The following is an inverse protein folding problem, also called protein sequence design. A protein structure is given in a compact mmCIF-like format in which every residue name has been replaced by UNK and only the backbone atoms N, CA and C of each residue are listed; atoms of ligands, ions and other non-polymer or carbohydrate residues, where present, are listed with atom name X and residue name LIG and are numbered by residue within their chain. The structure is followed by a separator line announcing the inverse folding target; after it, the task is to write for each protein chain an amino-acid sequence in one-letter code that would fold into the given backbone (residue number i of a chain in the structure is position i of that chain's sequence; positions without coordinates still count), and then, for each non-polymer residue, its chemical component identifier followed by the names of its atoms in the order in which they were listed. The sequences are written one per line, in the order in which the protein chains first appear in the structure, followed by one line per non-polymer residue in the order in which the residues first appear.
data_IF_439735574012
#
_entry.id   IF_439735574012
#
_cell.length_a   1.000
_cell.length_b   1.000
_cell.length_c   1.000
_cell.angle_alpha   90.00
_cell.angle_beta   90.00
_cell.angle_gamma   90.00
#
_symmetry.space_group_name_H-M   'P 1'
#
loop_
_entity.id
_entity.type
_entity.pdbx_description
1 polymer ?
#
# COMPACT_ATOMS: atom_id res chain seq x y z
N UNK A 1 10.73 -3.46 6.17
CA UNK A 1 9.70 -2.64 5.49
C UNK A 1 8.37 -3.44 6.17
N UNK A 2 7.94 -4.29 6.14
CA UNK A 2 6.78 -4.84 6.61
C UNK A 2 6.60 -4.37 7.65
N UNK A 3 8.21 -5.48 8.63
CA UNK A 3 8.02 -5.03 10.32
C UNK A 3 8.21 -3.46 10.61
N UNK A 4 8.30 -2.89 9.66
CA UNK A 4 8.61 -1.22 10.19
C UNK A 4 6.89 -0.66 10.40
N UNK A 5 6.59 -0.93 9.05
CA UNK A 5 5.19 -0.49 8.65
C UNK A 5 4.00 -0.72 9.53
N UNK A 6 4.14 -2.22 10.39
CA UNK A 6 3.41 -2.78 11.46
C UNK A 6 3.77 -2.30 13.05
N UNK A 7 5.33 -1.89 13.39
CA UNK A 7 5.32 -1.45 14.26
C UNK A 7 5.18 0.24 14.46
N UNK A 8 4.83 0.98 13.21
CA UNK A 8 4.89 2.20 13.37
C UNK A 8 3.65 2.27 13.46
N UNK A 9 2.17 1.42 12.37
CA UNK A 9 1.01 1.26 13.04
C UNK A 9 0.65 1.04 14.88
N UNK A 10 1.73 -0.11 15.27
CA UNK A 10 0.81 -0.09 16.32
C UNK A 10 1.61 0.66 18.04
N UNK A 11 2.44 1.40 16.90
CA UNK A 11 3.20 2.96 18.04
C UNK A 11 2.27 3.95 17.87
N UNK A 12 1.34 3.76 16.81
CA UNK A 12 0.24 5.12 16.78
C UNK A 12 -0.64 4.20 17.79
N UNK A 13 -0.98 3.20 18.09
CA UNK A 13 -2.03 2.53 18.65
C UNK A 13 -2.77 1.51 17.67
N UNK A 14 -2.65 1.49 16.73
CA UNK A 14 -2.92 0.54 15.50
C UNK A 14 -2.76 -0.63 15.97
N UNK A 15 -3.12 -1.76 15.16
CA UNK A 15 -3.33 -3.22 15.20
C UNK A 15 -2.57 -3.63 13.58
N UNK A 16 -1.47 -4.61 13.28
CA UNK A 16 -1.01 -5.02 11.92
C UNK A 16 -0.96 -6.57 12.01
N UNK A 17 -1.42 -6.97 10.85
CA UNK A 17 -1.26 -8.88 10.79
C UNK A 17 -0.86 -9.00 9.58
N UNK A 18 0.21 -9.98 9.28
CA UNK A 18 0.56 -9.96 7.69
C UNK A 18 -0.44 -11.24 7.24
N UNK A 19 -1.00 -11.02 6.04
CA UNK A 19 -1.58 -12.16 5.08
C UNK A 19 -1.33 -11.96 3.98
N UNK A 20 -1.45 -13.51 3.30
CA UNK A 20 -1.12 -13.88 2.19
C UNK A 20 -2.33 -13.57 1.25
N UNK A 21 -1.44 -13.03 -0.27
CA UNK A 21 -2.55 -12.49 -1.48
C UNK A 21 -2.03 -12.67 -2.50
N UNK A 22 -2.32 -12.80 -3.79
CA UNK A 22 -1.79 -12.78 -5.27
C UNK A 22 -0.27 -12.08 -5.51
N UNK A 23 -0.14 -10.88 -4.56
CA UNK A 23 1.10 -10.34 -4.62
C UNK A 23 1.86 -10.34 -3.59
N UNK A 24 1.95 -11.75 -3.51
CA UNK A 24 2.96 -12.30 -2.02
C UNK A 24 2.55 -11.99 -0.14
N UNK A 25 3.31 -11.79 0.49
CA UNK A 25 3.08 -11.67 1.64
C UNK A 25 2.50 -9.74 2.00
N UNK A 26 1.42 -9.64 2.60
CA UNK A 26 0.87 -7.79 2.62
C UNK A 26 0.52 -7.86 3.87
N UNK A 27 0.21 -6.78 4.77
CA UNK A 27 -0.65 -6.56 5.82
C UNK A 27 -1.79 -5.99 5.81
N UNK A 28 -2.75 -6.48 6.50
CA UNK A 28 -3.93 -6.42 7.43
C UNK A 28 -4.01 -5.18 8.23
N UNK A 29 -4.03 -4.08 8.20
CA UNK A 29 -3.96 -3.22 9.13
C UNK A 29 -5.35 -2.56 10.11
N UNK A 30 -5.45 -2.03 11.22
CA UNK A 30 -6.29 -0.57 11.63
C UNK A 30 -5.59 -0.24 12.10
N UNK A 31 -5.73 1.00 11.19
CA UNK A 31 -4.74 2.37 11.51
C UNK A 31 -6.12 3.35 12.08
N UNK A 32 -5.21 3.83 13.59
CA UNK A 32 -6.12 5.23 13.79
C UNK A 32 -5.49 6.81 13.17
N UNK A 33 -7.72 7.08 12.66
CA UNK A 33 -7.42 8.00 12.08
C UNK A 33 -7.90 9.33 12.58
N UNK A 34 -7.72 10.39 12.77
CA UNK A 34 -8.17 11.43 13.06
C UNK A 34 -9.30 12.34 11.98
N UNK A 35 -10.38 12.33 12.40
CA UNK A 35 -11.23 13.49 11.20
C UNK A 35 -12.20 14.40 12.10
N UNK A 36 -12.13 15.34 12.00
CA UNK A 36 -13.09 16.17 12.88
C UNK A 36 -13.11 16.23 14.06
N UNK A 37 -11.72 15.64 14.31
CA UNK A 37 -11.84 15.90 16.62
C UNK A 37 -12.52 14.39 16.64
N UNK A 38 -12.75 13.50 15.81
CA UNK A 38 -12.85 12.50 16.22
C UNK A 38 -11.91 10.77 16.05
N UNK A 39 -11.37 10.39 16.89
CA UNK A 39 -10.40 9.24 16.61
C UNK A 39 -11.49 7.81 16.50
N UNK A 40 -10.77 7.25 14.92
CA UNK A 40 -11.35 6.22 14.27
C UNK A 40 -10.63 5.03 14.28
N UNK A 41 -11.18 4.41 13.82
CA UNK A 41 -10.03 3.04 13.03
C UNK A 41 -10.09 3.09 11.86
N UNK A 42 -9.36 3.11 10.90
CA UNK A 42 -9.48 2.46 9.91
C UNK A 42 -8.99 1.41 8.91
N UNK A 43 -9.72 -0.11 8.24
CA UNK A 43 -9.14 -1.06 8.14
C UNK A 43 -8.53 -0.72 6.37
N UNK A 44 -7.46 -1.40 6.76
CA UNK A 44 -6.78 -1.11 5.30
C UNK A 44 -5.92 -2.51 5.01
N UNK A 45 -5.73 -2.63 3.49
CA UNK A 45 -4.77 -3.51 3.43
C UNK A 45 -3.64 -3.03 2.57
N UNK A 46 -2.43 -3.15 2.91
CA UNK A 46 -0.90 -2.93 2.34
C UNK A 46 -0.54 -3.87 1.46
N UNK A 47 -0.24 -3.59 0.37
CA UNK A 47 0.69 -4.60 -1.02
C UNK A 47 1.84 -3.62 -0.96
N UNK A 48 2.97 -4.90 -1.60
CA UNK A 48 3.93 -4.15 -2.10
C UNK A 48 5.04 -4.77 -2.66
N UNK A 49 6.00 -4.52 -3.27
CA UNK A 49 7.14 -5.07 -4.53
C UNK A 49 8.04 -4.14 -3.95
N UNK A 50 9.54 -5.17 -3.87
CA UNK A 50 10.64 -4.07 -3.57
C UNK A 50 11.32 -4.67 -5.58
N UNK A 51 12.05 -3.14 -5.82
CA UNK A 51 13.07 -3.25 -6.96
C UNK A 51 13.92 -2.50 -7.24
N UNK A 52 15.13 -3.06 -8.01
CA UNK A 52 16.30 -2.03 -7.78
C UNK A 52 16.68 -0.53 -7.22
N UNK A 53 16.27 -0.67 -5.80
CA UNK A 53 16.84 0.76 -5.13
C UNK A 53 15.66 1.41 -5.12
N UNK A 54 14.02 0.90 -5.16
CA UNK A 54 12.58 1.32 -5.12
C UNK A 54 12.17 0.15 -4.36
N UNK A 55 10.53 0.81 -3.76
CA UNK A 55 9.77 0.34 -3.13
C UNK A 55 8.45 0.67 -4.11
N UNK A 56 7.43 -0.30 -4.70
CA UNK A 56 6.37 0.07 -5.07
C UNK A 56 5.29 -0.36 -3.52
N UNK A 57 4.41 0.93 -2.98
CA UNK A 57 3.77 0.26 -1.85
C UNK A 57 2.21 0.33 -2.10
N UNK A 58 1.24 -0.55 -2.44
CA UNK A 58 -0.29 -0.15 -2.36
C UNK A 58 -0.80 -0.03 -1.15
N UNK A 59 -2.14 0.53 -1.04
CA UNK A 59 -2.78 0.71 -0.06
C UNK A 59 -4.53 0.37 -0.30
N UNK A 60 -4.93 -0.57 -0.19
CA UNK A 60 -6.30 -0.71 -0.68
C UNK A 60 -7.41 -0.42 0.79
N UNK A 61 -8.10 0.14 0.47
CA UNK A 61 -9.06 0.97 1.52
C UNK A 61 -10.54 0.41 1.00
N UNK A 62 -11.49 0.61 2.07
CA UNK A 62 -12.68 0.32 1.71
C UNK A 62 -13.34 -0.76 1.26
N UNK A 63 -14.33 -1.24 0.16
CA UNK A 63 -14.47 -2.50 -0.38
C UNK A 63 -13.61 -3.26 -0.38
N UNK A 64 -12.29 -2.86 -0.88
CA UNK A 64 -11.04 -3.89 -1.15
C UNK A 64 -10.53 -4.79 -0.01
N UNK A 65 -11.24 -3.68 1.23
CA UNK A 65 -10.58 -4.50 2.47
C UNK A 65 -11.06 -5.93 2.69
N UNK A 66 -12.48 -5.75 2.29
CA UNK A 66 -13.03 -7.12 2.69
C UNK A 66 -13.89 -8.21 1.65
N UNK A 67 -13.44 -7.61 0.60
CA UNK A 67 -14.16 -7.76 -1.04
C UNK A 67 -13.19 -8.51 -1.93
N UNK A 68 -12.83 -9.89 -1.49
CA UNK A 68 -11.80 -10.07 -2.97
C UNK A 68 -11.61 -9.49 -4.19
N UNK A 69 -12.90 -9.64 -4.85
CA UNK A 69 -12.61 -9.46 -5.98
C UNK A 69 -12.47 -8.12 -6.65
N UNK A 70 -13.16 -6.69 -5.82
CA UNK A 70 -12.90 -5.56 -5.42
C UNK A 70 -11.43 -5.63 -5.26
N UNK A 71 -10.31 -6.54 -4.55
CA UNK A 71 -8.87 -6.45 -4.27
C UNK A 71 -8.63 -6.72 -5.30
N UNK A 72 -8.74 -8.68 -5.98
CA UNK A 72 -8.33 -8.55 -6.97
C UNK A 72 -7.96 -7.39 -8.73
N UNK A 73 -8.94 -6.69 -8.81
CA UNK A 73 -9.22 -5.70 -9.41
C UNK A 73 -7.90 -4.81 -9.40
N UNK A 74 -8.37 -4.41 -8.25
CA UNK A 74 -6.81 -3.24 -7.58
C UNK A 74 -5.32 -3.79 -7.68
N UNK A 75 -5.41 -5.13 -6.76
CA UNK A 75 -4.33 -5.99 -7.48
C UNK A 75 -3.63 -5.89 -8.75
N UNK A 76 -4.90 -6.48 -9.64
CA UNK A 76 -4.39 -6.27 -10.67
C UNK A 76 -3.84 -5.11 -11.53
N UNK A 77 -4.14 -3.63 -11.66
CA UNK A 77 -3.46 -2.53 -11.46
C UNK A 77 -2.22 -2.37 -10.42
N UNK A 78 -2.08 -3.13 -9.50
CA UNK A 78 -0.59 -2.86 -9.12
C UNK A 78 0.65 -3.51 -10.12
N UNK A 79 0.01 -4.91 -10.04
CA UNK A 79 0.86 -6.14 -11.23
C UNK A 79 0.73 -5.45 -12.95
N UNK A 80 0.11 -4.66 -12.95
CA UNK A 80 0.35 -3.90 -14.70
C UNK A 80 0.99 -2.49 -14.62
N UNK A 81 1.42 -1.66 -13.20
CA UNK A 81 2.33 -0.86 -12.81
C UNK A 81 3.66 -1.09 -13.06
N UNK A 82 3.94 -0.28 -14.47
CA UNK A 82 5.86 0.01 -14.36
C UNK A 82 6.01 0.81 -14.13
N UNK A 83 7.66 0.36 -13.26
CA UNK A 83 8.00 1.37 -11.76
C UNK A 83 8.95 2.36 -12.95
N UNK A 84 9.53 3.27 -13.80
CA UNK A 84 10.58 3.90 -14.24
C UNK A 84 11.61 5.15 -13.43
N UNK A 85 12.28 4.57 -12.77
CA UNK A 85 13.02 5.29 -12.01
C UNK A 85 13.57 6.23 -12.41
N UNK A 86 13.86 6.23 -13.97
CA UNK A 86 14.69 7.12 -14.46
C UNK A 86 16.26 7.26 -14.42
N UNK A 87 16.46 8.87 -14.70
CA UNK A 87 17.87 8.55 -14.45
C UNK A 87 18.07 9.88 -12.79
N UNK A 88 17.03 9.92 -12.36
CA UNK A 88 16.63 10.93 -11.10
C UNK A 88 17.25 10.72 -9.65
N UNK A 89 18.22 10.91 -9.48
CA UNK A 89 18.80 10.92 -8.11
C UNK A 89 18.13 10.95 -7.06
N UNK A 90 16.98 10.03 -6.34
CA UNK A 90 16.36 10.02 -5.52
C UNK A 90 16.99 9.88 -4.23
N UNK A 91 16.59 10.55 -2.94
CA UNK A 91 17.45 10.12 -1.80
C UNK A 91 16.70 9.63 -1.08
N UNK A 92 17.08 8.50 -0.35
CA UNK A 92 16.59 7.36 0.31
C UNK A 92 15.16 7.90 0.77
N UNK A 93 14.04 7.12 0.77
CA UNK A 93 12.88 7.33 0.78
C UNK A 93 12.39 8.74 0.49
N UNK A 94 12.81 9.25 -0.56
CA UNK A 94 11.80 10.66 -1.66
C UNK A 94 10.59 9.58 -2.20
N UNK A 95 9.19 9.83 -2.52
CA UNK A 95 8.11 9.60 -3.03
C UNK A 95 8.27 9.34 -4.76
N UNK A 96 8.39 8.19 -5.63
CA UNK A 96 7.92 8.30 -6.97
C UNK A 96 6.77 8.31 -6.91
N UNK A 97 6.30 9.79 -7.62
CA UNK A 97 5.27 10.49 -8.44
C UNK A 97 4.73 9.01 -9.45
N UNK A 98 4.04 8.23 -9.27
CA UNK A 98 2.98 7.56 -10.15
C UNK A 98 2.49 8.41 -11.35
N UNK A 99 2.36 8.03 -12.12
CA UNK A 99 1.67 8.64 -13.23
C UNK A 99 0.61 7.41 -13.93
N UNK A 100 -0.82 7.78 -14.14
CA UNK A 100 -1.33 6.82 -14.78
C UNK A 100 -1.45 6.46 -16.30
N UNK A 101 -1.76 5.51 -16.32
CA UNK A 101 -1.13 5.03 -17.73
C UNK A 101 -2.18 6.32 -17.87
N UNK A 102 -1.85 6.47 -19.78
CA UNK A 102 -2.77 7.33 -20.59
C UNK A 102 -3.45 6.37 -21.49
N UNK A 103 -4.03 5.19 -21.33
CA UNK A 103 -4.24 4.16 -22.46
C UNK A 103 -6.11 4.72 -22.56
N UNK A 104 -6.42 5.13 -23.18
CA UNK A 104 -7.58 5.50 -24.05
C UNK A 104 -7.65 4.65 -24.45
N UNK A 105 -8.86 3.95 -25.08
CA UNK A 105 -9.22 2.63 -25.31
C UNK A 105 -9.06 3.49 -27.17
#
# INVERSE_FOLDING_TARGET
MRSELAASIEEQGGTATQEFHELGIGLRAHVPVVRHGTRRFEVVRFVGCDGPGWLLRGVLTGAAVNNLQAALELERIFLDTVVVRGTVDLRPRDQLLLTPSQHTD
#
